data_IF_528187485052
#
_entry.id   IF_528187485052
#
_cell.length_a   1.000
_cell.length_b   1.000
_cell.length_c   1.000
_cell.angle_alpha   90.00
_cell.angle_beta   90.00
_cell.angle_gamma   90.00
#
_symmetry.space_group_name_H-M   'P 1'
#
loop_
_entity.id
_entity.type
_entity.pdbx_description
1 polymer ?
#
# COMPACT_ATOMS: atom_id res chain seq x y z
N UNK A 1 -33.56 11.55 15.22
CA UNK A 1 -34.19 10.73 13.92
C UNK A 1 -34.18 10.69 12.68
N UNK A 2 -34.28 12.44 12.14
CA UNK A 2 -33.96 13.10 10.71
C UNK A 2 -32.14 12.61 10.62
N UNK A 3 -30.91 12.59 11.01
CA UNK A 3 -29.75 12.57 10.83
C UNK A 3 -29.38 10.90 10.70
N UNK A 4 -29.81 10.37 11.35
CA UNK A 4 -29.91 8.86 10.91
C UNK A 4 -30.49 8.03 9.91
N UNK A 5 -31.83 8.64 9.44
CA UNK A 5 -32.35 8.49 7.80
C UNK A 5 -31.67 8.96 6.72
N UNK A 6 -31.09 10.23 7.27
CA UNK A 6 -30.44 11.24 6.39
C UNK A 6 -28.51 10.23 5.58
N UNK A 7 -28.08 9.57 7.04
CA UNK A 7 -27.05 8.76 7.06
C UNK A 7 -27.10 7.18 6.25
N UNK A 8 -28.43 6.98 6.41
CA UNK A 8 -28.25 5.56 5.98
C UNK A 8 -29.10 5.60 4.15
N UNK A 9 -29.38 7.05 3.51
CA UNK A 9 -29.67 7.18 2.43
C UNK A 9 -29.00 7.79 2.02
N UNK A 10 -27.68 8.33 2.24
CA UNK A 10 -26.24 8.94 1.73
C UNK A 10 -25.77 7.20 1.18
N UNK A 11 -25.70 6.55 2.23
CA UNK A 11 -25.02 5.08 1.91
C UNK A 11 -25.82 4.34 0.73
N UNK A 12 -26.66 4.62 0.49
CA UNK A 12 -27.71 3.59 -0.22
C UNK A 12 -27.46 4.06 -1.70
N UNK A 13 -27.43 5.37 -1.32
CA UNK A 13 -27.32 6.00 -2.90
C UNK A 13 -25.73 6.08 -3.44
N UNK A 14 -24.78 5.77 -2.55
CA UNK A 14 -23.04 5.67 -2.58
C UNK A 14 -23.02 4.18 -3.23
N UNK A 15 -23.95 3.27 -2.70
CA UNK A 15 -24.16 2.26 -3.17
C UNK A 15 -24.64 1.90 -4.49
N UNK A 16 -25.50 2.59 -4.92
CA UNK A 16 -26.17 2.62 -6.18
C UNK A 16 -25.16 2.69 -7.08
N UNK A 17 -24.45 3.88 -7.22
CA UNK A 17 -22.95 4.12 -7.32
C UNK A 17 -22.00 3.27 -7.49
N UNK A 18 -22.18 2.37 -6.38
CA UNK A 18 -21.01 1.52 -6.46
C UNK A 18 -21.05 0.45 -7.47
N UNK A 19 -22.90 0.39 -7.72
CA UNK A 19 -23.31 -0.84 -8.68
C UNK A 19 -23.31 -0.46 -10.39
N UNK A 20 -23.51 0.85 -10.53
CA UNK A 20 -23.66 1.00 -11.68
C UNK A 20 -23.67 2.40 -12.01
N UNK A 21 -22.67 3.36 -12.79
CA UNK A 21 -22.72 4.62 -13.05
C UNK A 21 -23.62 4.95 -13.97
N UNK A 22 -24.02 3.92 -14.77
CA UNK A 22 -24.81 4.65 -15.92
C UNK A 22 -26.38 5.04 -15.17
N UNK A 23 -26.80 4.65 -14.50
CA UNK A 23 -27.77 4.49 -13.99
C UNK A 23 -27.94 5.58 -12.95
N UNK A 24 -27.06 6.19 -12.44
CA UNK A 24 -27.19 8.19 -12.15
C UNK A 24 -26.60 9.17 -12.99
N UNK A 25 -26.60 9.90 -13.22
CA UNK A 25 -26.32 11.28 -13.90
C UNK A 25 -24.87 11.64 -13.38
N UNK A 26 -24.13 12.18 -14.58
CA UNK A 26 -22.64 12.42 -13.89
C UNK A 26 -22.71 13.16 -12.67
N UNK A 27 -23.26 14.51 -12.73
CA UNK A 27 -22.96 15.55 -11.93
C UNK A 27 -23.87 15.14 -10.33
N UNK A 28 -24.75 14.64 -10.04
CA UNK A 28 -25.29 13.63 -9.51
C UNK A 28 -24.20 12.29 -8.35
N UNK A 29 -24.18 11.83 -9.26
CA UNK A 29 -22.81 11.02 -9.12
C UNK A 29 -21.62 11.34 -8.19
N UNK A 30 -20.99 12.68 -8.62
CA UNK A 30 -19.87 13.34 -8.59
C UNK A 30 -20.18 13.32 -6.66
N UNK A 31 -21.71 14.01 -6.76
CA UNK A 31 -22.51 14.49 -5.79
C UNK A 31 -22.28 13.72 -4.94
N UNK A 32 -23.01 12.83 -4.88
CA UNK A 32 -23.39 11.63 -3.95
C UNK A 32 -21.79 10.91 -3.78
N UNK A 33 -21.08 10.82 -4.44
CA UNK A 33 -19.51 10.53 -4.41
C UNK A 33 -18.91 11.47 -3.10
N UNK A 34 -18.68 12.75 -3.48
CA UNK A 34 -18.06 13.76 -2.93
C UNK A 34 -18.84 14.12 -1.22
N UNK A 35 -20.11 13.74 -0.86
CA UNK A 35 -20.65 13.72 0.24
C UNK A 35 -20.22 12.62 0.94
N UNK A 36 -20.62 11.45 0.13
CA UNK A 36 -19.76 10.11 1.13
C UNK A 36 -18.43 10.30 1.69
N UNK A 37 -17.77 10.89 1.23
CA UNK A 37 -16.35 10.81 1.18
C UNK A 37 -15.92 11.78 2.31
N UNK A 38 -16.69 12.94 2.12
CA UNK A 38 -16.69 13.97 3.33
C UNK A 38 -17.51 13.48 4.32
N UNK A 39 -18.00 12.47 4.78
CA UNK A 39 -19.30 11.73 5.59
C UNK A 39 -18.07 10.91 6.35
N UNK A 40 -17.65 9.73 5.54
CA UNK A 40 -16.27 8.90 5.82
C UNK A 40 -15.64 8.50 6.27
N UNK A 41 -14.52 9.96 5.78
CA UNK A 41 -13.06 10.57 5.63
C UNK A 41 -12.78 10.11 4.66
N UNK A 42 -10.76 9.79 4.54
CA UNK A 42 -10.29 9.41 3.10
C UNK A 42 -10.03 7.67 3.70
N UNK A 43 -10.15 7.30 1.61
CA UNK A 43 -10.08 5.57 1.88
C UNK A 43 -8.87 5.10 2.10
N UNK A 44 -8.58 5.16 3.63
CA UNK A 44 -7.25 4.34 3.85
C UNK A 44 -7.40 2.70 3.18
N UNK A 45 -6.54 2.49 3.15
CA UNK A 45 -6.32 0.74 2.84
C UNK A 45 -6.54 -0.03 4.39
N UNK A 46 -7.74 -0.54 4.07
CA UNK A 46 -8.28 -1.06 5.24
C UNK A 46 -7.73 -3.09 4.81
N UNK A 47 -7.99 -3.70 5.65
CA UNK A 47 -7.81 -4.86 5.25
C UNK A 47 -8.22 -5.91 6.70
N UNK A 48 -9.50 -7.17 6.36
CA UNK A 48 -9.87 -7.20 7.81
C UNK A 48 -8.55 -8.92 8.10
N UNK A 49 -8.75 -8.44 9.48
CA UNK A 49 -7.45 -9.61 10.31
C UNK A 49 -7.18 -11.33 9.63
N UNK A 50 -8.70 -11.58 9.00
CA UNK A 50 -8.62 -13.22 8.27
C UNK A 50 -7.91 -12.96 7.02
N UNK A 51 -8.33 -11.77 6.31
CA UNK A 51 -8.09 -11.47 5.15
C UNK A 51 -6.20 -11.11 4.98
N UNK A 52 -5.76 -10.73 6.19
CA UNK A 52 -4.15 -10.70 6.69
C UNK A 52 -3.51 -11.92 6.34
N UNK A 53 -4.20 -12.70 6.87
CA UNK A 53 -2.74 -14.48 7.37
C UNK A 53 -3.52 -14.79 6.13
N UNK A 54 -5.01 -14.48 5.30
CA UNK A 54 -4.63 -14.80 3.70
C UNK A 54 -3.94 -14.63 2.64
N UNK A 55 -3.28 -13.48 2.29
CA UNK A 55 -2.79 -12.39 1.97
C UNK A 55 -1.19 -13.07 2.22
N UNK A 56 -0.47 -13.22 2.96
CA UNK A 56 0.52 -13.68 4.01
C UNK A 56 0.61 -15.44 3.14
N UNK A 57 -0.28 -15.67 3.56
CA UNK A 57 0.06 -16.96 2.88
C UNK A 57 -0.09 -17.40 1.28
N UNK A 58 -0.91 -16.12 0.82
CA UNK A 58 -0.80 -16.75 -0.87
C UNK A 58 0.23 -16.00 -1.32
N UNK A 59 1.41 -15.26 -0.15
CA UNK A 59 2.92 -14.99 -0.72
C UNK A 59 3.69 -16.14 -0.68
N UNK A 60 3.51 -16.65 0.76
CA UNK A 60 4.46 -17.80 0.92
C UNK A 60 4.09 -19.07 0.12
N UNK A 61 3.11 -19.41 -0.56
CA UNK A 61 2.55 -20.15 -1.86
C UNK A 61 2.68 -19.92 -3.28
N UNK A 62 3.35 -18.31 -3.38
CA UNK A 62 3.39 -18.03 -4.40
C UNK A 62 4.90 -18.38 -5.09
N UNK A 63 4.67 -19.19 -6.32
CA UNK A 63 6.12 -19.52 -7.30
C UNK A 63 7.13 -18.63 -7.12
N UNK A 64 8.11 -18.45 -6.77
CA UNK A 64 8.84 -17.01 -6.78
C UNK A 64 9.61 -16.89 -8.50
N UNK A 65 9.83 -18.28 -8.75
CA UNK A 65 10.32 -18.24 -10.22
C UNK A 65 9.29 -17.50 -11.37
N UNK A 66 7.94 -17.63 -10.85
CA UNK A 66 7.23 -16.81 -11.93
C UNK A 66 7.09 -15.39 -12.26
N UNK A 67 7.89 -14.71 -11.07
CA UNK A 67 8.29 -13.33 -11.19
C UNK A 67 9.55 -13.12 -12.65
N UNK A 68 10.26 -14.05 -12.74
CA UNK A 68 11.10 -13.72 -14.06
C UNK A 68 10.33 -13.68 -15.58
N UNK A 69 11.37 -12.99 -15.87
CA UNK A 69 11.24 -12.24 -17.55
C UNK A 69 12.43 -12.75 -18.14
N UNK A 70 13.03 -13.92 -18.50
CA UNK A 70 14.75 -13.85 -18.59
C UNK A 70 15.19 -13.53 -17.33
N UNK A 71 16.02 -12.44 -17.74
CA UNK A 71 17.06 -11.56 -16.53
C UNK A 71 16.42 -10.76 -15.79
N UNK A 72 14.82 -10.59 -16.52
CA UNK A 72 14.21 -9.40 -15.62
C UNK A 72 12.91 -9.50 -14.16
N UNK A 73 13.06 -9.13 -13.29
CA UNK A 73 12.04 -9.36 -12.23
C UNK A 73 11.04 -8.74 -12.19
N UNK A 74 9.89 -9.38 -13.24
CA UNK A 74 8.76 -8.62 -13.38
C UNK A 74 7.94 -7.91 -11.80
N UNK A 75 6.63 -7.27 -11.57
CA UNK A 75 6.01 -7.09 -10.69
C UNK A 75 4.99 -7.80 -10.56
N UNK A 76 4.53 -7.85 -9.58
CA UNK A 76 3.08 -8.44 -9.34
C UNK A 76 2.47 -7.61 -7.64
N UNK A 77 0.97 -7.54 -8.14
CA UNK A 77 0.93 -6.32 -6.68
C UNK A 77 0.83 -7.69 -5.70
N UNK A 78 0.49 -8.50 -5.31
CA UNK A 78 0.46 -9.24 -4.03
C UNK A 78 1.18 -9.14 -3.01
N UNK A 79 0.15 -9.41 -2.01
CA UNK A 79 0.86 -8.36 -0.36
C UNK A 79 1.01 -7.01 -0.39
N UNK A 80 0.83 -5.97 -1.55
CA UNK A 80 1.15 -4.47 -1.85
C UNK A 80 0.34 -3.73 -1.37
N UNK A 81 -1.13 -4.29 -0.74
CA UNK A 81 -2.55 -3.96 -0.36
C UNK A 81 -1.95 -4.03 1.23
N UNK A 82 -1.65 -5.32 1.77
CA UNK A 82 -1.75 -6.02 2.97
C UNK A 82 -0.12 -4.83 3.43
N UNK A 83 1.11 -4.46 2.67
CA UNK A 83 1.92 -3.88 3.24
C UNK A 83 1.16 -2.51 4.03
N UNK A 84 0.70 -1.72 2.52
CA UNK A 84 -0.11 -0.47 2.84
C UNK A 84 -0.85 -0.11 4.40
N UNK A 85 -1.90 -1.68 4.02
CA UNK A 85 -2.44 -1.27 5.36
C UNK A 85 -2.08 -1.08 6.97
N UNK A 86 -0.50 -1.50 7.40
CA UNK A 86 0.16 -0.71 8.60
C UNK A 86 0.73 0.66 7.87
N UNK A 87 0.54 1.25 7.25
CA UNK A 87 1.10 2.72 7.03
C UNK A 87 0.22 3.93 6.38
N UNK A 88 -0.67 4.34 7.49
CA UNK A 88 -1.66 4.97 6.70
C UNK A 88 -1.42 6.39 6.37
N UNK A 89 -0.14 6.50 7.27
CA UNK A 89 0.87 8.03 6.80
C UNK A 89 1.20 8.30 5.48
N UNK A 90 1.17 7.39 4.92
CA UNK A 90 2.26 7.36 3.31
C UNK A 90 1.02 8.48 2.74
N UNK A 91 -0.28 8.74 2.63
CA UNK A 91 -0.88 9.34 1.83
C UNK A 91 -0.60 10.83 1.94
N UNK A 92 -0.09 11.46 3.22
CA UNK A 92 0.91 12.64 3.38
C UNK A 92 2.37 12.85 3.25
N UNK A 93 3.13 11.56 2.57
CA UNK A 93 4.32 12.02 2.40
C UNK A 93 4.43 13.10 1.25
N UNK A 94 5.38 14.26 1.10
CA UNK A 94 5.95 14.96 -0.54
C UNK A 94 7.07 14.24 -1.07
N UNK A 95 6.63 13.85 -2.24
CA UNK A 95 7.41 13.50 -3.39
C UNK A 95 7.56 14.19 -4.62
N UNK A 96 8.85 13.99 -4.80
CA UNK A 96 9.78 14.52 -5.68
C UNK A 96 9.16 16.30 -5.99
N UNK A 97 9.07 16.47 -7.24
CA UNK A 97 8.55 17.86 -7.08
C UNK A 97 6.81 18.07 -7.47
N UNK A 98 6.45 16.88 -6.65
CA UNK A 98 4.91 17.26 -5.92
C UNK A 98 4.62 18.41 -5.32
N UNK A 99 3.13 18.99 -6.13
CA UNK A 99 2.84 20.47 -5.24
C UNK A 99 2.27 19.89 -3.95
N UNK A 100 1.41 19.20 -3.78
CA UNK A 100 0.26 18.90 -3.05
C UNK A 100 0.51 16.87 -2.85
N UNK A 101 -0.38 16.68 -1.42
CA UNK A 101 0.20 15.23 -1.21
C UNK A 101 -1.53 14.90 -1.57
N UNK A 102 -1.23 13.92 -2.13
CA UNK A 102 -2.82 12.82 -1.82
C UNK A 102 -4.27 13.25 -0.59
N UNK A 103 -3.34 13.40 0.38
CA UNK A 103 -4.19 13.89 1.56
C UNK A 103 -4.64 15.43 1.49
N UNK A 104 -3.50 16.52 1.17
CA UNK A 104 -4.11 17.57 0.33
C UNK A 104 -5.51 17.68 -0.78
N UNK A 105 -4.94 16.93 -1.56
CA UNK A 105 -5.92 17.36 -2.49
C UNK A 105 -7.28 16.42 -1.97
N UNK A 106 -7.31 15.70 -0.94
CA UNK A 106 -8.62 14.63 -0.70
C UNK A 106 -9.29 16.00 0.02
N UNK A 107 -8.34 16.80 1.13
CA UNK A 107 -9.23 17.89 1.80
C UNK A 107 -9.50 19.41 1.48
N UNK A 108 -9.14 19.78 -0.07
CA UNK A 108 -9.51 20.31 -1.24
C UNK A 108 -10.68 19.98 -1.86
N UNK A 109 -11.74 20.83 -1.76
CA UNK A 109 -13.20 20.32 -1.99
C UNK A 109 -12.73 20.56 -3.93
N UNK A 110 -12.73 21.33 -4.20
CA UNK A 110 -12.10 21.63 -5.71
C UNK A 110 -11.23 20.86 -6.62
N UNK A 111 -10.40 20.10 -5.41
CA UNK A 111 -9.26 19.33 -6.10
C UNK A 111 -10.20 17.78 -5.60
N UNK A 112 -10.69 17.43 -5.25
CA UNK A 112 -11.37 16.48 -4.73
C UNK A 112 -12.23 16.22 -5.45
N UNK A 113 -13.19 17.31 -5.93
CA UNK A 113 -14.18 17.11 -7.11
C UNK A 113 -13.69 17.05 -8.57
N UNK A 114 -12.55 17.19 -8.31
CA UNK A 114 -11.68 17.52 -9.77
C UNK A 114 -11.41 15.72 -9.98
N UNK A 115 -10.52 15.40 -8.76
CA UNK A 115 -10.53 13.29 -8.93
C UNK A 115 -11.77 12.74 -9.33
N UNK A 116 -12.64 12.80 -8.35
CA UNK A 116 -13.77 11.92 -8.21
C UNK A 116 -14.17 12.03 -9.67
N UNK A 117 -14.33 13.52 -10.44
CA UNK A 117 -14.92 13.90 -11.64
C UNK A 117 -13.78 12.61 -12.94
N UNK A 118 -12.60 12.77 -12.94
CA UNK A 118 -12.08 11.79 -13.92
C UNK A 118 -12.11 10.98 -13.27
N UNK A 119 -12.38 10.53 -12.05
CA UNK A 119 -12.59 8.71 -11.91
C UNK A 119 -13.47 8.43 -12.34
N UNK A 120 -14.66 9.13 -12.21
CA UNK A 120 -15.88 8.93 -13.41
C UNK A 120 -15.79 8.36 -14.34
N UNK A 121 -15.12 9.74 -15.37
CA UNK A 121 -14.57 8.84 -16.55
C UNK A 121 -13.47 7.98 -17.17
N UNK A 122 -13.01 7.68 -15.81
CA UNK A 122 -11.47 6.60 -16.46
C UNK A 122 -12.88 5.49 -16.32
N UNK A 123 -13.92 5.61 -15.70
CA UNK A 123 -14.47 4.05 -15.65
C UNK A 123 -16.08 3.84 -17.23
N UNK A 124 -16.21 5.29 -17.03
CA UNK A 124 -16.55 4.93 -18.38
C UNK A 124 -15.71 4.81 -19.81
N UNK A 125 -14.70 5.27 -19.57
CA UNK A 125 -13.69 5.44 -20.84
C UNK A 125 -12.86 3.77 -20.79
N UNK A 126 -12.59 3.01 -19.87
CA UNK A 126 -12.13 1.58 -19.57
C UNK A 126 -12.83 0.32 -19.43
N UNK A 127 -14.42 0.14 -19.01
CA UNK A 127 -15.27 -0.75 -18.41
C UNK A 127 -16.44 -0.38 -19.79
N UNK A 128 -16.71 -1.66 -20.14
CA UNK A 128 -18.05 -1.83 -20.73
C UNK A 128 -19.30 -1.92 -19.79
N UNK A 129 -19.26 -2.14 -18.43
CA UNK A 129 -20.25 -1.65 -17.17
C UNK A 129 -19.39 -0.93 -16.46
N UNK A 130 -19.71 0.41 -16.35
CA UNK A 130 -18.46 1.50 -15.90
C UNK A 130 -19.28 1.59 -13.88
N UNK A 131 -18.95 1.25 -13.30
CA UNK A 131 -18.54 1.47 -11.63
C UNK A 131 -17.98 2.23 -11.35
N UNK A 132 -18.37 3.02 -9.29
CA UNK A 132 -17.63 3.37 -8.49
C UNK A 132 -16.61 2.03 -8.19
N UNK A 133 -15.42 2.48 -8.23
CA UNK A 133 -14.87 1.57 -7.00
C UNK A 133 -13.48 2.45 -6.10
N UNK A 134 -13.54 2.20 -4.98
CA UNK A 134 -12.75 2.87 -4.26
C UNK A 134 -10.65 2.58 -4.55
N UNK A 135 -10.72 1.19 -4.90
CA UNK A 135 -9.47 1.15 -5.10
C UNK A 135 -8.82 1.89 -6.57
N UNK A 136 -10.11 2.11 -7.70
CA UNK A 136 -9.14 3.07 -8.58
C UNK A 136 -9.61 4.35 -8.27
N UNK A 137 -10.67 5.08 -7.26
CA UNK A 137 -10.16 6.37 -6.54
C UNK A 137 -8.80 6.46 -5.89
N UNK A 138 -8.56 5.52 -5.20
CA UNK A 138 -7.07 5.28 -4.41
C UNK A 138 -6.02 5.48 -5.97
N UNK A 139 -6.30 4.62 -6.66
CA UNK A 139 -4.77 5.16 -7.44
C UNK A 139 -5.27 6.58 -8.61
N UNK A 140 -6.10 6.75 -8.55
CA UNK A 140 -6.04 8.24 -9.25
C UNK A 140 -6.10 9.43 -8.20
N UNK A 141 -6.09 9.38 -7.36
CA UNK A 141 -5.98 10.30 -6.12
C UNK A 141 -3.98 10.06 -5.88
N UNK A 142 -3.85 9.37 -6.33
CA UNK A 142 -2.30 9.20 -6.22
C UNK A 142 -1.50 9.92 -7.66
N UNK A 143 -2.19 10.20 -8.23
CA UNK A 143 -1.22 10.71 -10.06
C UNK A 143 -1.94 11.88 -10.23
N UNK A 144 -3.65 12.81 -9.94
CA UNK A 144 -3.90 13.39 -10.59
C UNK A 144 -3.97 14.35 -9.05
N UNK A 145 -4.20 16.02 -9.95
CA UNK A 145 -4.06 17.25 -9.08
C UNK A 145 -2.49 17.66 -8.62
N UNK A 146 -1.64 17.36 -9.56
CA UNK A 146 -0.05 17.77 -9.09
C UNK A 146 0.42 16.40 -8.39
N UNK A 147 -0.31 15.44 -7.99
CA UNK A 147 0.84 14.75 -6.98
C UNK A 147 1.68 13.73 -7.10
N UNK A 148 2.32 13.47 -6.30
CA UNK A 148 3.07 11.78 -6.47
C UNK A 148 3.02 10.98 -5.03
N UNK A 149 3.02 10.38 -4.96
CA UNK A 149 3.07 9.13 -3.75
C UNK A 149 4.71 8.19 -3.61
N UNK A 150 4.72 7.89 -2.28
CA UNK A 150 5.56 6.89 -2.08
C UNK A 150 5.75 5.92 -3.06
N UNK A 151 6.60 4.97 -3.14
CA UNK A 151 6.51 4.10 -3.75
C UNK A 151 7.01 2.86 -2.60
N UNK A 152 6.42 1.42 -2.81
CA UNK A 152 6.90 0.18 -1.70
C UNK A 152 7.57 -0.79 -2.83
N UNK A 153 8.28 -1.38 -2.03
CA UNK A 153 8.58 -2.84 -2.54
C UNK A 153 8.06 -3.78 -2.94
N UNK A 154 7.84 -4.44 -4.35
CA UNK A 154 6.89 -5.98 -4.36
C UNK A 154 7.05 -6.93 -3.14
N UNK A 155 6.51 -6.92 -2.45
CA UNK A 155 6.81 -8.49 -1.74
C UNK A 155 6.95 -9.53 -2.34
N UNK A 156 6.50 -10.14 -3.70
CA UNK A 156 6.94 -11.09 -4.65
C UNK A 156 8.54 -10.94 -5.24
N UNK A 157 8.90 -9.39 -5.86
CA UNK A 157 9.87 -9.75 -5.91
C UNK A 157 11.32 -9.83 -4.87
N UNK A 158 10.62 -9.21 -3.80
CA UNK A 158 11.37 -9.06 -2.62
C UNK A 158 11.93 -10.59 -1.97
N UNK A 159 10.51 -11.08 -2.42
CA UNK A 159 10.97 -12.94 -2.03
C UNK A 159 11.23 -13.75 -3.02
N UNK A 160 11.69 -13.40 -4.65
CA UNK A 160 12.27 -13.92 -5.42
C UNK A 160 14.23 -13.77 -5.15
N UNK A 161 14.43 -12.06 -4.73
CA UNK A 161 15.58 -12.11 -4.24
C UNK A 161 16.29 -12.59 -2.83
N UNK A 162 15.22 -13.34 -1.80
CA UNK A 162 15.62 -13.97 -0.62
C UNK A 162 15.80 -15.24 -0.97
N UNK A 163 14.97 -15.92 -1.76
CA UNK A 163 14.78 -17.03 -1.86
C UNK A 163 15.87 -17.83 -3.17
N UNK A 164 16.59 -16.62 -3.69
CA UNK A 164 17.56 -16.87 -4.69
C UNK A 164 18.97 -16.77 -3.78
N UNK A 165 19.15 -15.71 -3.32
CA UNK A 165 20.15 -15.09 -2.65
C UNK A 165 20.27 -14.77 -1.09
N UNK A 166 19.55 -15.60 -0.69
CA UNK A 166 19.86 -15.56 1.05
C UNK A 166 20.56 -16.76 1.56
N UNK A 167 20.75 -17.49 1.14
CA UNK A 167 22.17 -18.15 1.82
C UNK A 167 21.69 -18.57 2.83
N UNK A 168 22.10 -18.69 4.36
CA UNK A 168 21.94 -19.59 5.62
C UNK A 168 20.64 -18.75 6.14
N UNK A 169 20.06 -17.72 5.20
CA UNK A 169 18.83 -17.29 6.28
C UNK A 169 19.41 -15.61 6.86
N UNK A 170 20.12 -15.31 6.85
CA UNK A 170 20.44 -14.04 7.74
C UNK A 170 20.32 -12.72 7.00
N UNK A 171 19.38 -11.67 6.96
CA UNK A 171 19.60 -10.63 5.88
C UNK A 171 19.06 -9.42 6.90
N UNK A 172 20.05 -8.38 5.67
CA UNK A 172 19.75 -6.90 6.29
C UNK A 172 19.55 -5.92 5.44
N UNK A 173 17.84 -5.28 5.93
CA UNK A 173 17.84 -4.09 4.97
C UNK A 173 17.98 -2.96 5.65
N UNK A 174 18.91 -1.95 5.14
CA UNK A 174 19.41 -0.93 5.74
C UNK A 174 18.55 0.31 5.62
N UNK A 175 17.46 0.25 4.76
CA UNK A 175 16.24 1.04 4.80
C UNK A 175 14.74 0.25 4.65
N UNK A 176 14.83 0.01 5.59
CA UNK A 176 13.38 -0.92 5.67
C UNK A 176 11.78 -0.65 5.31
N UNK A 177 11.82 0.53 5.12
CA UNK A 177 10.99 1.24 4.32
C UNK A 177 9.27 0.83 4.89
N UNK A 178 8.63 0.93 3.79
CA UNK A 178 7.09 0.59 3.93
C UNK A 178 7.06 -0.97 3.98
N UNK A 179 7.80 -1.92 4.54
CA UNK A 179 7.64 -3.14 4.84
C UNK A 179 7.11 -3.95 3.54
N UNK A 180 7.28 -3.78 2.51
CA UNK A 180 7.20 -4.61 1.21
C UNK A 180 8.48 -6.22 1.64
N UNK A 181 9.45 -5.43 1.51
CA UNK A 181 10.42 -6.38 1.57
C UNK A 181 10.84 -7.38 2.86
N UNK A 182 10.02 -6.36 4.22
CA UNK A 182 9.49 -7.39 5.41
C UNK A 182 8.82 -8.53 5.26
N UNK A 183 7.76 -8.22 4.58
CA UNK A 183 6.22 -9.09 4.03
C UNK A 183 7.18 -10.38 2.96
N UNK A 184 8.00 -9.90 2.15
CA UNK A 184 8.98 -10.88 1.21
C UNK A 184 9.55 -11.67 2.13
N UNK A 185 10.65 -11.03 3.10
CA UNK A 185 11.33 -12.47 4.08
C UNK A 185 10.19 -12.72 4.82
N UNK A 186 8.97 -12.62 4.97
CA UNK A 186 8.41 -13.35 6.35
C UNK A 186 7.92 -14.30 5.38
N UNK A 187 7.54 -14.17 3.97
CA UNK A 187 7.14 -14.92 3.08
C UNK A 187 8.13 -16.39 2.40
N UNK A 188 9.51 -15.96 2.61
CA UNK A 188 10.32 -17.01 2.07
C UNK A 188 10.70 -18.59 2.96
N UNK A 189 11.00 -18.92 2.17
CA UNK A 189 11.58 -20.21 2.71
C UNK A 189 12.97 -20.33 3.64
N UNK A 190 14.03 -19.13 2.93
CA UNK A 190 15.13 -18.98 3.19
C UNK A 190 15.46 -18.11 4.53
N UNK A 191 14.64 -17.26 4.36
CA UNK A 191 14.75 -16.25 5.66
C UNK A 191 14.86 -16.77 6.72
N UNK A 192 15.45 -16.65 8.11
CA UNK A 192 15.45 -17.14 9.07
C UNK A 192 15.56 -15.81 10.20
N UNK A 193 16.10 -15.03 9.58
CA UNK A 193 16.17 -13.69 10.29
C UNK A 193 16.48 -12.37 9.60
N UNK A 194 15.02 -11.36 9.65
CA UNK A 194 15.09 -10.38 8.96
C UNK A 194 15.73 -9.12 10.21
N UNK A 195 17.11 -8.41 9.73
CA UNK A 195 17.35 -7.23 10.70
C UNK A 195 17.04 -5.97 9.63
N UNK A 196 16.79 -4.85 10.20
CA UNK A 196 15.92 -3.73 9.93
C UNK A 196 15.88 -2.42 10.07
N UNK A 197 16.63 -1.49 9.70
CA UNK A 197 17.00 0.06 10.17
C UNK A 197 15.86 1.11 9.53
N UNK A 198 15.48 1.66 9.72
CA UNK A 198 14.18 2.69 9.41
C UNK A 198 14.02 3.75 10.92
N UNK A 199 15.32 4.89 10.13
CA UNK A 199 14.71 6.27 10.97
C UNK A 199 13.80 6.66 11.41
N UNK A 200 12.37 6.89 10.57
CA UNK A 200 10.99 7.40 10.58
C UNK A 200 10.27 6.61 12.01
N UNK A 201 9.95 7.21 12.75
CA UNK A 201 9.72 6.71 14.04
C UNK A 201 8.26 6.14 13.46
N UNK A 202 7.78 7.03 12.64
CA UNK A 202 6.04 6.60 12.38
C UNK A 202 5.97 4.90 11.64
N UNK A 203 6.88 4.72 10.62
CA UNK A 203 6.98 3.82 9.80
C UNK A 203 7.43 2.90 10.82
N UNK A 204 8.91 3.09 11.46
CA UNK A 204 9.29 1.89 12.45
C UNK A 204 7.90 1.71 12.98
N UNK A 205 6.89 2.34 13.67
CA UNK A 205 5.44 2.18 14.54
C UNK A 205 5.31 0.78 13.59
N UNK A 206 4.82 0.96 12.20
CA UNK A 206 3.92 0.15 11.38
C UNK A 206 5.09 -1.23 10.92
N UNK A 207 6.08 -1.22 10.92
CA UNK A 207 7.07 -2.64 10.77
C UNK A 207 6.68 -2.97 11.85
N UNK A 208 6.63 -2.54 13.28
CA UNK A 208 6.48 -3.42 14.65
C UNK A 208 5.27 -4.04 14.47
N UNK A 209 4.18 -3.48 13.82
CA UNK A 209 2.55 -3.89 13.77
C UNK A 209 2.79 -5.29 12.96
N UNK A 210 3.63 -5.37 11.81
CA UNK A 210 3.56 -6.48 10.86
C UNK A 210 4.85 -7.45 11.46
N UNK A 211 5.61 -7.19 12.25
CA UNK A 211 6.21 -8.30 13.19
C UNK A 211 6.04 -8.67 13.94
N UNK A 212 4.41 -7.85 14.77
CA UNK A 212 3.82 -8.60 16.07
C UNK A 212 2.56 -9.71 15.19
N UNK A 213 2.54 -8.85 14.52
CA UNK A 213 1.34 -9.58 13.55
C UNK A 213 1.46 -11.00 13.44
N UNK A 214 2.66 -11.16 12.59
CA UNK A 214 2.96 -12.33 11.85
C UNK A 214 4.32 -12.97 12.45
N UNK A 215 4.39 -12.77 13.64
CA UNK A 215 5.15 -13.37 14.86
C UNK A 215 4.94 -14.75 14.95
N UNK A 216 3.82 -15.50 14.27
CA UNK A 216 3.58 -17.20 14.29
C UNK A 216 4.69 -17.44 13.12
N UNK A 217 4.68 -17.20 12.05
CA UNK A 217 5.73 -17.23 11.20
C UNK A 217 6.85 -18.22 11.69
N UNK A 218 7.26 -17.85 12.80
CA UNK A 218 9.05 -18.53 13.30
C UNK A 218 9.95 -17.64 12.98
N UNK A 219 9.77 -16.80 12.22
CA UNK A 219 11.36 -15.73 11.95
C UNK A 219 11.15 -14.73 12.82
N UNK A 220 12.76 -15.05 13.03
CA UNK A 220 13.28 -13.67 13.70
C UNK A 220 13.42 -12.44 13.21
N UNK A 221 12.73 -11.26 13.85
CA UNK A 221 12.41 -9.84 13.32
C UNK A 221 13.04 -8.80 13.96
N UNK A 222 13.82 -7.76 13.87
CA UNK A 222 15.41 -7.60 14.58
C UNK A 222 14.98 -6.01 13.87
N UNK A 223 14.50 -4.70 14.39
CA UNK A 223 14.13 -3.69 13.72
C UNK A 223 14.88 -2.57 14.71
N UNK A 224 15.24 -1.68 14.12
CA UNK A 224 15.98 -0.97 14.98
C UNK A 224 15.25 0.60 14.41
N UNK A 225 14.97 1.64 15.19
CA UNK A 225 14.89 2.80 14.77
C UNK A 225 15.63 3.95 14.60
N UNK A 226 16.28 3.75 13.47
CA UNK A 226 17.93 4.73 13.57
C UNK A 226 18.24 4.68 11.91
N UNK A 227 18.91 5.50 11.59
CA UNK A 227 19.67 5.41 10.44
C UNK A 227 20.62 3.90 10.29
N UNK A 228 21.10 3.79 9.13
CA UNK A 228 21.52 2.38 8.92
C UNK A 228 23.47 2.55 9.04
N UNK A 229 23.42 4.25 8.57
CA UNK A 229 25.53 4.62 8.44
C UNK A 229 25.81 4.35 10.35
N UNK A 230 24.33 4.25 11.46
CA UNK A 230 25.25 4.00 12.62
C UNK A 230 24.69 2.57 13.00
N UNK A 231 24.75 1.52 12.84
CA UNK A 231 23.99 0.47 12.55
C UNK A 231 24.99 -0.48 12.55
N UNK A 232 25.46 -1.51 12.88
CA UNK A 232 26.48 -2.72 12.15
C UNK A 232 25.52 -4.06 12.92
N UNK A 233 25.39 -5.08 12.06
CA UNK A 233 25.06 -6.33 12.72
C UNK A 233 25.88 -6.84 13.77
N UNK A 234 25.76 -7.83 14.27
CA UNK A 234 26.29 -8.68 15.45
C UNK A 234 26.65 -9.66 14.56
N UNK A 235 25.90 -10.20 14.03
CA UNK A 235 26.30 -11.78 13.20
C UNK A 235 26.58 -11.37 11.92
N UNK A 236 26.98 -12.68 11.22
CA UNK A 236 27.41 -12.73 10.10
C UNK A 236 26.01 -12.62 8.83
N UNK A 237 25.75 -11.53 8.11
CA UNK A 237 24.84 -11.21 7.21
C UNK A 237 25.47 -12.24 5.69
N UNK A 238 24.03 -12.82 5.60
CA UNK A 238 24.26 -13.35 3.97
C UNK A 238 23.63 -12.77 3.59
N UNK A 239 22.62 -12.05 2.91
CA UNK A 239 22.56 -10.82 1.83
C UNK A 239 21.92 -9.56 3.12
N UNK A 240 22.82 -8.58 2.05
CA UNK A 240 22.61 -7.06 2.56
C UNK A 240 21.49 -6.84 1.41
N UNK A 241 20.54 -6.54 1.47
CA UNK A 241 19.65 -6.12 0.19
C UNK A 241 18.50 -5.09 1.08
N UNK A 242 18.32 -3.91 0.03
CA UNK A 242 17.79 -2.46 0.38
C UNK A 242 17.31 -2.01 -1.17
N UNK A 243 16.01 -0.76 -0.55
CA UNK A 243 15.80 0.06 -1.64
C UNK A 243 16.13 1.10 -0.94
N UNK A 244 16.74 2.03 -0.61
CA UNK A 244 17.27 3.77 0.14
C UNK A 244 15.96 4.38 -0.98
N UNK A 245 15.47 5.54 0.07
CA UNK A 245 15.05 6.81 -0.89
C UNK A 245 16.43 7.24 -1.23
N UNK A 246 15.61 8.33 -2.75
CA UNK A 246 16.88 8.72 -3.51
C UNK A 246 16.87 9.83 -3.19
N UNK A 247 17.98 11.26 -3.17
CA UNK A 247 17.98 11.79 -2.63
C UNK A 247 17.10 13.29 -3.23
N UNK A 248 16.12 12.95 -4.57
CA UNK A 248 15.70 13.74 -5.07
C UNK A 248 13.86 13.28 -5.36
N UNK A 249 13.67 12.60 -4.40
CA UNK A 249 12.44 12.72 -4.08
C UNK A 249 11.64 13.57 -2.86
#
# INVERSE_FOLDING_TARGET
MSKFLDEDKLSLDYHKVCNSLERVDEDEALDIIFKYYRENGFPHYTIREEEKHEQIRKLQNFKHEQILDGDEITQTMNGLRLAWSYFPQFWNVPCGNAKTTPWENFHNDDKLKEVIRKTIKWHFNHSDKPHWTENRFRQNIKIYGGTQTVSNFRPTAAKYIYETYGGDGVTWDMSCGWGGRLLGALSSKIIKKYIGTEPSTKTFEGLNKIKEEFSYLGKEVELHCLGSEVFTPKEKVDLCFTSPPYFDT
#
